data_IF_453822982897
#
_entry.id   IF_453822982897
#
_cell.length_a   1.000
_cell.length_b   1.000
_cell.length_c   1.000
_cell.angle_alpha   90.00
_cell.angle_beta   90.00
_cell.angle_gamma   90.00
#
_symmetry.space_group_name_H-M   'P 1'
#
loop_
_entity.id
_entity.type
_entity.pdbx_description
1 polymer ?
#
# COMPACT_ATOMS: atom_id res chain seq x y z
N UNK A 1 20.61 -13.85 -28.39
CA UNK A 1 20.80 -13.46 -27.38
C UNK A 1 21.98 -12.20 -27.61
N UNK A 2 21.51 -10.85 -27.63
CA UNK A 2 22.60 -10.19 -27.70
C UNK A 2 23.30 -9.66 -26.35
N UNK A 3 24.23 -8.62 -26.43
CA UNK A 3 25.11 -7.88 -25.33
C UNK A 3 24.28 -6.86 -24.93
N UNK A 4 23.45 -6.09 -25.36
CA UNK A 4 22.77 -5.00 -25.38
C UNK A 4 21.61 -5.91 -24.40
N UNK A 5 21.25 -6.79 -24.18
CA UNK A 5 19.91 -7.63 -23.48
C UNK A 5 20.19 -7.41 -22.22
N UNK A 6 21.47 -7.86 -22.17
CA UNK A 6 22.15 -8.19 -20.45
C UNK A 6 22.78 -7.05 -19.64
N UNK A 7 23.11 -5.84 -20.41
CA UNK A 7 22.88 -4.83 -20.11
C UNK A 7 21.86 -3.61 -19.55
N UNK A 8 20.29 -4.38 -19.98
CA UNK A 8 19.37 -3.72 -19.88
C UNK A 8 18.45 -4.23 -18.43
N UNK A 9 19.09 -5.70 -18.67
CA UNK A 9 18.19 -6.50 -17.35
C UNK A 9 18.83 -6.24 -16.33
N UNK A 10 20.51 -6.16 -16.52
CA UNK A 10 21.45 -5.55 -15.11
C UNK A 10 21.27 -4.15 -14.80
N UNK A 11 20.83 -3.37 -15.57
CA UNK A 11 20.47 -1.86 -15.26
C UNK A 11 19.03 -1.93 -14.65
N UNK A 12 17.88 -2.53 -15.34
CA UNK A 12 16.69 -2.35 -14.04
C UNK A 12 16.61 -3.21 -12.98
N UNK A 13 17.17 -4.14 -12.92
CA UNK A 13 17.70 -5.16 -12.12
C UNK A 13 17.97 -4.37 -10.57
N UNK A 14 19.51 -3.40 -10.85
CA UNK A 14 20.07 -2.60 -10.12
C UNK A 14 18.59 -1.26 -9.87
N UNK A 15 18.02 -1.11 -10.24
CA UNK A 15 16.83 -0.05 -10.21
C UNK A 15 15.78 -0.81 -8.70
N UNK A 16 15.65 -1.90 -8.99
CA UNK A 16 15.07 -2.97 -7.88
C UNK A 16 15.37 -2.89 -6.16
N UNK A 17 17.15 -2.44 -6.43
CA UNK A 17 17.57 -2.56 -5.07
C UNK A 17 18.09 -0.97 -4.27
N UNK A 18 17.42 0.26 -5.13
CA UNK A 18 17.14 1.10 -4.13
C UNK A 18 16.42 1.40 -2.80
N UNK A 19 16.72 1.52 -1.99
CA UNK A 19 16.27 1.59 -0.57
C UNK A 19 15.48 3.65 -0.90
N UNK A 20 14.45 3.34 -0.14
CA UNK A 20 13.86 4.91 -0.42
C UNK A 20 13.60 5.57 0.93
N UNK A 21 14.32 6.69 0.95
CA UNK A 21 14.02 7.60 2.71
C UNK A 21 13.42 8.16 2.61
N UNK A 22 11.89 8.22 3.67
CA UNK A 22 10.82 9.04 3.68
C UNK A 22 10.96 9.75 5.45
N UNK A 23 11.51 10.85 5.62
CA UNK A 23 11.81 11.42 6.57
C UNK A 23 13.02 10.98 7.24
N UNK A 24 13.11 10.77 8.47
CA UNK A 24 14.05 9.08 9.53
C UNK A 24 13.60 7.92 8.87
N UNK A 25 12.73 7.21 8.05
CA UNK A 25 12.17 6.12 8.06
C UNK A 25 13.04 5.95 6.44
N UNK A 26 13.73 4.57 6.26
CA UNK A 26 14.16 3.77 5.60
C UNK A 26 13.34 2.55 5.04
N UNK A 27 12.85 2.88 3.84
CA UNK A 27 12.48 1.63 3.26
C UNK A 27 12.89 1.01 2.43
N UNK A 28 13.41 -0.99 3.03
CA UNK A 28 13.91 -2.05 2.01
C UNK A 28 13.74 -2.25 0.90
N UNK A 29 14.75 -1.74 -0.26
CA UNK A 29 13.89 -2.41 -1.12
C UNK A 29 13.42 -3.64 -1.56
N UNK A 30 13.51 -4.87 -0.69
CA UNK A 30 12.94 -5.98 -1.17
C UNK A 30 12.71 -6.34 0.46
N UNK A 31 11.47 -7.32 0.49
CA UNK A 31 11.29 -7.39 1.72
C UNK A 31 10.97 -9.31 1.18
N UNK A 32 11.59 -10.24 2.29
CA UNK A 32 11.04 -11.78 1.71
C UNK A 32 9.76 -12.48 2.55
N UNK A 33 9.62 -11.64 3.39
CA UNK A 33 7.75 -11.89 3.91
C UNK A 33 7.49 -10.80 4.40
N UNK A 34 5.90 -11.37 4.33
CA UNK A 34 5.10 -10.16 5.03
C UNK A 34 3.83 -10.84 5.93
N UNK A 35 3.15 -9.99 6.61
CA UNK A 35 2.42 -10.71 7.70
C UNK A 35 1.39 -11.24 6.74
N UNK A 36 0.75 -13.07 7.39
CA UNK A 36 0.18 -14.05 6.13
C UNK A 36 0.41 -13.78 5.17
N UNK A 37 1.60 -13.89 4.49
CA UNK A 37 2.45 -14.48 3.61
C UNK A 37 3.82 -14.83 3.26
N UNK A 38 3.96 -15.88 2.52
CA UNK A 38 5.12 -16.31 2.49
C UNK A 38 5.80 -15.92 1.18
N UNK A 39 5.29 -14.87 0.56
CA UNK A 39 6.35 -14.06 -0.68
C UNK A 39 7.11 -13.36 -0.61
N UNK A 40 7.65 -13.06 -1.37
CA UNK A 40 8.60 -12.02 -1.41
C UNK A 40 8.12 -10.54 -2.39
N UNK A 41 8.65 -9.79 -1.49
CA UNK A 41 8.36 -8.14 -2.03
C UNK A 41 9.18 -7.11 -2.45
N UNK A 42 9.28 -6.41 -3.58
CA UNK A 42 9.60 -5.32 -4.41
C UNK A 42 8.94 -4.12 -3.41
N UNK A 43 9.67 -2.90 -3.68
CA UNK A 43 9.47 -1.91 -3.14
C UNK A 43 8.77 -0.76 -4.38
N UNK A 44 7.74 -0.96 -4.30
CA UNK A 44 7.10 -0.15 -6.10
C UNK A 44 7.14 1.38 -5.54
N UNK A 45 6.61 2.03 -4.41
CA UNK A 45 7.21 3.56 -4.06
C UNK A 45 7.21 3.69 -2.44
N UNK A 46 7.54 4.97 -2.31
CA UNK A 46 7.13 5.02 -0.67
C UNK A 46 7.03 6.77 -0.58
N UNK A 47 6.40 7.18 0.14
CA UNK A 47 6.04 8.95 0.45
C UNK A 47 5.32 9.09 1.23
N UNK A 48 4.96 10.24 1.59
CA UNK A 48 4.72 11.03 3.19
C UNK A 48 3.15 11.35 3.15
N UNK A 49 2.16 10.92 4.15
CA UNK A 49 1.28 11.27 4.18
C UNK A 49 0.98 12.41 5.46
N UNK A 50 0.00 13.51 5.32
CA UNK A 50 -0.50 14.65 6.05
C UNK A 50 -1.43 15.31 6.12
N UNK A 51 -1.66 16.45 6.46
CA UNK A 51 -3.19 16.83 6.38
C UNK A 51 -2.44 18.65 6.36
N UNK A 52 -2.99 19.31 5.67
CA UNK A 52 -3.07 20.74 5.91
C UNK A 52 -3.78 21.33 6.99
N UNK A 53 -2.90 22.16 7.63
CA UNK A 53 -3.54 22.68 9.40
C UNK A 53 -2.56 23.76 9.13
N UNK A 54 -3.65 25.10 9.12
CA UNK A 54 -2.96 26.55 9.39
C UNK A 54 -1.94 26.45 8.32
N UNK A 55 -2.54 26.70 7.68
CA UNK A 55 -1.46 26.95 5.65
C UNK A 55 0.32 25.75 6.25
N UNK A 56 0.09 25.37 7.03
CA UNK A 56 1.71 24.27 6.91
C UNK A 56 0.57 22.40 7.05
N UNK A 57 1.68 22.10 5.83
CA UNK A 57 1.50 20.67 5.80
C UNK A 57 1.88 20.14 6.97
N UNK A 58 1.64 19.27 8.03
CA UNK A 58 1.46 18.54 8.53
C UNK A 58 1.73 17.25 8.08
N UNK A 59 3.27 16.41 8.33
CA UNK A 59 3.13 14.98 7.73
C UNK A 59 2.81 13.82 8.87
N UNK A 60 2.21 12.74 9.38
CA UNK A 60 1.35 11.99 10.22
C UNK A 60 2.20 10.60 9.75
N UNK A 61 2.43 10.26 8.42
CA UNK A 61 3.17 8.82 9.02
C UNK A 61 3.90 9.02 7.31
N UNK A 62 4.92 7.92 7.29
CA UNK A 62 5.91 7.87 6.01
C UNK A 62 5.01 6.06 5.23
N UNK A 63 4.69 6.09 4.34
CA UNK A 63 4.22 4.94 4.06
C UNK A 63 5.07 4.43 2.75
N UNK A 64 5.45 3.35 2.61
CA UNK A 64 5.76 1.96 1.84
C UNK A 64 5.04 1.16 1.07
N UNK A 65 4.96 1.38 -0.27
CA UNK A 65 4.52 0.15 -1.02
C UNK A 65 4.99 -1.17 -1.57
N UNK A 66 4.67 -2.71 -1.35
CA UNK A 66 5.20 -3.17 -1.83
C UNK A 66 4.47 -4.13 -2.40
N UNK A 67 5.08 -4.74 -3.82
CA UNK A 67 4.37 -5.46 -4.98
C UNK A 67 5.11 -7.05 -5.02
N UNK A 68 4.50 -7.85 -5.06
CA UNK A 68 4.99 -9.51 -5.25
C UNK A 68 5.29 -9.77 -6.13
N UNK A 69 6.75 -9.81 -6.32
CA UNK A 69 7.88 -9.81 -7.03
C UNK A 69 7.79 -10.46 -8.50
N UNK A 70 7.72 -11.17 -9.22
CA UNK A 70 7.69 -12.01 -10.21
C UNK A 70 6.23 -11.79 -10.70
N UNK A 71 5.15 -12.00 -10.02
CA UNK A 71 3.99 -12.35 -10.45
C UNK A 71 3.19 -10.34 -10.72
N UNK A 72 3.70 -9.40 -9.77
CA UNK A 72 3.61 -8.14 -10.26
C UNK A 72 3.67 -7.72 -11.61
N UNK A 73 5.30 -7.94 -11.58
CA UNK A 73 6.19 -7.48 -12.97
C UNK A 73 5.48 -8.05 -14.05
N UNK A 74 5.11 -9.84 -14.28
CA UNK A 74 4.66 -10.08 -15.07
C UNK A 74 2.74 -9.49 -15.31
N UNK A 75 2.68 -9.02 -14.69
CA UNK A 75 1.05 -9.42 -14.74
C UNK A 75 1.07 -7.59 -15.14
N UNK A 76 1.95 -6.73 -14.84
CA UNK A 76 1.61 -5.24 -15.26
C UNK A 76 2.01 -4.98 -16.79
N UNK A 77 3.22 -6.18 -17.04
CA UNK A 77 4.15 -5.53 -18.25
C UNK A 77 3.72 -6.14 -19.40
N UNK A 78 2.28 -6.83 -19.63
CA UNK A 78 1.44 -7.23 -20.50
C UNK A 78 0.67 -5.66 -21.09
N UNK A 79 0.56 -4.93 -20.49
CA UNK A 79 0.13 -3.40 -20.90
C UNK A 79 0.76 -2.73 -20.81
N UNK A 80 1.85 -2.30 -19.96
CA UNK A 80 2.29 -1.11 -19.31
C UNK A 80 3.76 -1.20 -19.77
N UNK A 81 4.54 -2.17 -20.43
CA UNK A 81 5.69 -1.93 -20.64
C UNK A 81 6.19 -1.34 -22.20
N UNK A 82 7.24 -0.81 -21.49
CA UNK A 82 7.42 0.60 -22.75
C UNK A 82 7.13 1.42 -22.40
N UNK A 83 6.30 2.32 -21.53
CA UNK A 83 5.70 2.91 -20.93
C UNK A 83 6.65 4.15 -20.00
N UNK A 84 6.39 5.42 -20.39
CA UNK A 84 7.58 6.62 -19.34
C UNK A 84 6.88 6.72 -18.20
N UNK A 85 7.82 6.96 -17.43
CA UNK A 85 7.53 6.98 -16.17
C UNK A 85 6.32 8.52 -15.70
N UNK A 86 5.82 9.56 -16.90
CA UNK A 86 5.08 10.63 -16.84
C UNK A 86 3.42 9.77 -17.27
N UNK A 87 4.00 9.26 -17.97
CA UNK A 87 2.32 8.14 -18.79
C UNK A 87 1.85 7.23 -18.01
N UNK A 88 2.46 7.18 -17.26
CA UNK A 88 2.84 5.83 -15.85
C UNK A 88 1.12 6.72 -14.39
N UNK A 89 2.34 7.91 -14.35
CA UNK A 89 2.10 9.12 -13.13
C UNK A 89 0.48 9.71 -13.34
N UNK A 90 0.36 9.34 -14.73
CA UNK A 90 -0.99 10.76 -15.13
C UNK A 90 -2.07 9.25 -15.80
N UNK A 91 -1.40 7.92 -15.78
CA UNK A 91 -2.72 7.08 -15.67
C UNK A 91 -3.27 6.50 -14.68
N UNK A 92 -4.72 6.74 -14.70
CA UNK A 92 -5.36 5.82 -13.29
C UNK A 92 -5.92 4.71 -13.72
N UNK A 93 -5.62 4.50 -15.06
CA UNK A 93 -5.94 3.18 -15.08
C UNK A 93 -4.24 2.04 -14.99
N UNK A 94 -3.40 2.30 -14.91
CA UNK A 94 -1.96 1.90 -14.15
C UNK A 94 -2.28 1.84 -12.82
N UNK A 95 -2.41 2.77 -12.08
CA UNK A 95 -2.89 2.21 -10.80
C UNK A 95 -4.00 1.31 -10.48
N UNK A 96 -4.95 1.16 -11.34
CA UNK A 96 -6.31 0.38 -11.27
C UNK A 96 -5.47 -0.70 -10.94
N UNK A 97 -4.84 -1.19 -12.19
CA UNK A 97 -4.67 -2.48 -12.75
C UNK A 97 -3.03 -2.82 -11.35
N UNK A 98 -2.54 -1.95 -10.88
CA UNK A 98 -1.59 -2.63 -9.80
C UNK A 98 -2.76 -2.90 -8.26
N UNK A 99 -3.62 -1.93 -8.40
CA UNK A 99 -4.53 -1.93 -7.19
C UNK A 99 -5.54 -3.64 -7.35
N UNK A 100 -5.70 -3.78 -8.68
CA UNK A 100 -6.67 -5.13 -8.90
C UNK A 100 -6.01 -5.88 -9.28
N UNK A 101 -4.99 -6.20 -9.87
CA UNK A 101 -3.73 -7.04 -9.95
C UNK A 101 -3.94 -8.24 -9.26
N UNK A 102 -3.61 -9.63 -10.06
CA UNK A 102 -3.33 -10.56 -9.55
C UNK A 102 -2.48 -11.11 -9.09
N UNK A 103 -2.44 -9.88 -7.46
CA UNK A 103 -0.87 -10.14 -6.61
C UNK A 103 -0.66 -9.75 -5.56
N UNK A 104 0.05 -10.11 -4.41
CA UNK A 104 -0.20 -9.82 -3.55
C UNK A 104 0.35 -8.34 -3.62
N UNK A 105 0.04 -7.39 -2.56
CA UNK A 105 0.38 -6.16 -1.88
C UNK A 105 0.82 -6.14 -0.37
N UNK A 106 1.77 -5.01 -0.19
CA UNK A 106 2.41 -5.15 1.38
C UNK A 106 2.60 -3.68 1.55
N UNK A 107 1.95 -3.08 2.69
CA UNK A 107 1.99 -1.67 2.77
C UNK A 107 2.29 -1.21 4.23
N UNK A 108 2.88 -0.84 4.38
CA UNK A 108 3.70 -0.43 5.96
C UNK A 108 3.68 1.40 5.92
N UNK A 109 2.74 1.66 6.80
CA UNK A 109 2.22 2.49 7.61
C UNK A 109 3.27 2.72 8.66
N UNK A 110 3.72 3.64 8.70
CA UNK A 110 5.19 4.17 9.75
C UNK A 110 4.84 5.90 10.33
N UNK A 111 4.31 5.67 11.69
CA UNK A 111 4.04 6.75 11.96
C UNK A 111 5.49 7.96 12.95
N UNK A 112 5.33 9.18 11.54
CA UNK A 112 5.61 9.80 12.18
C UNK A 112 5.46 11.08 13.62
N UNK A 113 3.90 10.98 13.73
CA UNK A 113 3.93 11.68 14.57
C UNK A 113 2.45 10.46 15.30
N UNK A 114 2.12 10.74 16.62
CA UNK A 114 1.67 10.12 17.57
C UNK A 114 0.10 9.55 16.97
N UNK A 115 -0.33 8.69 16.89
CA UNK A 115 -1.82 8.89 16.10
C UNK A 115 -2.47 7.40 17.48
N UNK A 116 -3.86 8.07 17.82
CA UNK A 116 -4.68 6.58 18.43
C UNK A 116 -4.82 5.90 16.93
N UNK A 117 -5.34 4.23 17.47
CA UNK A 117 -5.46 3.60 15.94
C UNK A 117 -7.50 4.44 16.22
N UNK A 118 -7.80 5.01 16.64
CA UNK A 118 -8.98 5.49 16.05
C UNK A 118 -9.37 6.64 15.17
N UNK A 119 -7.98 7.82 15.48
CA UNK A 119 -7.96 8.40 14.63
C UNK A 119 -7.24 8.57 13.07
N UNK A 120 -6.26 7.12 13.27
CA UNK A 120 -5.91 6.80 11.86
C UNK A 120 -6.99 5.93 11.28
N UNK A 121 -7.59 4.88 12.32
CA UNK A 121 -9.28 3.92 11.12
C UNK A 121 -10.04 4.46 10.76
N UNK A 122 -10.28 5.53 11.66
CA UNK A 122 -11.29 6.74 11.14
C UNK A 122 -11.04 7.49 9.71
N UNK A 123 -9.80 7.77 9.64
CA UNK A 123 -9.59 8.73 8.68
C UNK A 123 -9.09 7.63 7.41
N UNK A 124 -8.43 6.17 7.07
CA UNK A 124 -8.74 5.20 6.33
C UNK A 124 -10.12 5.25 5.73
N UNK A 125 -11.34 4.79 6.69
CA UNK A 125 -12.79 4.62 6.40
C UNK A 125 -13.40 5.49 5.74
N UNK A 126 -13.37 6.87 6.21
CA UNK A 126 -13.98 7.79 5.48
C UNK A 126 -13.17 7.71 4.06
N UNK A 127 -12.62 8.18 4.09
CA UNK A 127 -11.56 7.78 2.39
C UNK A 127 -12.61 6.66 1.37
N UNK A 128 -12.65 5.65 2.29
CA UNK A 128 -12.99 3.83 1.52
C UNK A 128 -14.32 3.98 1.65
N UNK A 129 -15.11 4.45 2.18
CA UNK A 129 -16.55 4.54 2.30
C UNK A 129 -17.28 5.60 0.91
N UNK A 130 -16.22 6.84 1.15
CA UNK A 130 -16.27 7.56 0.41
C UNK A 130 -16.54 7.05 -1.21
N UNK A 131 -15.60 6.74 -1.44
CA UNK A 131 -15.28 5.94 -3.01
C UNK A 131 -16.25 4.90 -3.15
N UNK A 132 -16.64 3.84 -2.38
CA UNK A 132 -17.23 3.00 -2.23
C UNK A 132 -18.73 2.89 -2.74
N UNK A 133 -19.23 4.24 -2.41
CA UNK A 133 -20.49 5.21 -2.52
C UNK A 133 -20.39 5.46 -3.88
N UNK A 134 -19.43 6.40 -4.12
CA UNK A 134 -19.39 6.72 -5.34
C UNK A 134 -19.00 5.89 -6.84
N UNK A 135 -18.74 4.42 -6.36
CA UNK A 135 -18.82 3.87 -7.69
C UNK A 135 -20.27 2.89 -7.70
N UNK A 136 -21.21 2.71 -6.23
CA UNK A 136 -22.35 2.34 -6.20
C UNK A 136 -22.32 0.48 -5.77
N UNK A 137 -20.66 0.26 -4.80
CA UNK A 137 -20.86 -0.99 -5.00
C UNK A 137 -20.66 -0.77 -2.92
N UNK A 138 -20.92 0.38 -2.05
CA UNK A 138 -21.07 -0.18 -0.66
C UNK A 138 -22.38 -0.35 -0.10
N UNK A 139 -22.21 -1.73 0.27
CA UNK A 139 -23.68 -2.63 0.75
C UNK A 139 -23.00 -2.97 1.97
N UNK A 140 -24.60 -3.42 2.90
CA UNK A 140 -24.42 -4.34 4.17
C UNK A 140 -22.76 -5.08 4.28
N UNK A 141 -22.14 -5.86 3.73
CA UNK A 141 -20.83 -6.59 3.61
C UNK A 141 -19.96 -5.46 3.96
N UNK A 142 -19.57 -4.53 2.89
CA UNK A 142 -18.61 -3.23 3.09
C UNK A 142 -18.92 -2.30 3.93
N UNK A 143 -20.21 -2.45 5.01
CA UNK A 143 -20.61 -1.62 6.25
C UNK A 143 -19.96 -2.85 7.17
N UNK A 144 -20.05 -3.93 7.37
CA UNK A 144 -19.30 -4.97 8.16
C UNK A 144 -18.25 -4.84 8.72
N UNK A 145 -17.67 -4.53 7.46
CA UNK A 145 -16.05 -4.82 7.05
C UNK A 145 -15.05 -3.40 7.98
N UNK A 146 -15.94 -1.94 7.75
CA UNK A 146 -15.95 -0.81 8.04
C UNK A 146 -15.58 -1.20 9.62
N UNK A 147 -16.95 -1.62 10.04
CA UNK A 147 -16.78 -1.88 11.13
C UNK A 147 -15.95 -2.85 12.78
N UNK A 148 -15.80 -4.19 11.62
CA UNK A 148 -14.72 -4.85 12.07
C UNK A 148 -13.41 -3.81 11.56
N UNK A 149 -12.71 -3.59 10.85
CA UNK A 149 -11.60 -2.95 10.87
C UNK A 149 -11.50 -1.48 11.70
N UNK A 150 -13.09 -0.83 11.86
CA UNK A 150 -12.75 -0.32 13.37
C UNK A 150 -11.97 -0.86 14.36
N UNK A 151 -12.58 -1.54 14.72
CA UNK A 151 -12.66 -2.83 16.17
C UNK A 151 -11.24 -2.95 15.94
N UNK A 152 -10.86 -3.31 15.27
CA UNK A 152 -9.66 -3.63 14.84
C UNK A 152 -7.96 -2.54 16.05
N UNK A 153 -8.63 -1.47 15.50
CA UNK A 153 -7.70 -0.27 16.16
C UNK A 153 -8.26 0.28 17.28
N UNK A 154 -9.77 -0.12 18.04
CA UNK A 154 -10.49 0.35 19.11
C UNK A 154 -9.23 0.78 20.22
N UNK A 155 -8.72 0.16 20.70
CA UNK A 155 -7.76 0.47 21.96
C UNK A 155 -6.45 0.55 21.85
N UNK A 156 -5.82 0.90 20.32
CA UNK A 156 -4.65 0.64 20.05
C UNK A 156 -4.18 2.39 20.14
N UNK A 157 -2.75 2.44 20.04
CA UNK A 157 -1.72 3.49 20.17
C UNK A 157 -0.99 3.58 19.19
N UNK A 158 -0.54 4.28 18.31
CA UNK A 158 0.96 4.31 17.63
C UNK A 158 1.75 5.41 17.74
N UNK A 159 2.63 5.27 18.73
CA UNK A 159 3.94 6.23 19.02
C UNK A 159 4.52 6.21 17.53
N UNK A 160 5.49 7.18 17.14
CA UNK A 160 6.27 8.14 16.15
C UNK A 160 7.54 6.45 16.48
N UNK A 161 7.53 5.86 15.09
CA UNK A 161 8.40 4.96 14.56
C UNK A 161 7.71 3.33 15.26
N UNK A 162 6.36 3.48 15.05
CA UNK A 162 5.80 2.04 15.71
C UNK A 162 4.83 1.78 14.05
N UNK A 163 4.77 0.70 13.54
CA UNK A 163 4.44 0.64 11.96
C UNK A 163 2.75 -0.14 12.02
N UNK A 164 1.90 0.29 11.04
CA UNK A 164 0.54 -0.90 10.83
C UNK A 164 0.87 -1.50 9.32
N UNK A 165 1.00 -2.56 9.60
CA UNK A 165 1.07 -3.44 8.12
C UNK A 165 0.10 -4.13 7.53
N UNK A 166 0.03 -4.33 6.08
CA UNK A 166 -0.98 -4.72 5.53
C UNK A 166 -1.00 -5.57 4.52
N UNK A 167 -1.17 -6.69 4.53
CA UNK A 167 -1.01 -7.67 3.00
C UNK A 167 -2.32 -7.65 2.60
N UNK A 168 -2.41 -7.65 1.44
CA UNK A 168 -3.37 -7.53 0.28
C UNK A 168 -3.34 -9.02 0.05
N UNK A 169 -4.48 -10.47 0.04
CA UNK A 169 -4.04 -11.16 -0.85
C UNK A 169 -5.99 -11.35 -1.05
N UNK A 170 -5.64 -10.71 -2.34
CA UNK A 170 -7.48 -11.11 -2.50
C UNK A 170 -8.52 -11.94 -2.35
N UNK A 171 -9.05 -12.52 -1.85
CA UNK A 171 -10.03 -11.77 -1.07
C UNK A 171 -9.61 -10.95 0.05
N UNK A 172 -8.59 -11.42 1.00
CA UNK A 172 -8.72 -11.22 1.95
C UNK A 172 -7.28 -10.04 2.31
N UNK A 173 -7.30 -9.39 3.27
CA UNK A 173 -6.65 -8.19 4.06
C UNK A 173 -6.39 -9.25 5.22
N UNK A 174 -5.09 -8.74 5.89
CA UNK A 174 -4.01 -8.94 7.12
C UNK A 174 -3.59 -7.70 7.47
N UNK A 175 -4.14 -7.75 8.95
CA UNK A 175 -3.44 -6.37 9.18
C UNK A 175 -2.61 -6.57 10.47
N UNK A 176 -1.74 -6.13 10.69
CA UNK A 176 -0.36 -6.44 11.90
C UNK A 176 -0.14 -5.02 11.98
N UNK A 177 -0.21 -5.17 13.54
CA UNK A 177 -0.04 -4.27 14.38
C UNK A 177 1.22 -4.58 15.66
N UNK A 178 1.64 -3.72 16.40
CA UNK A 178 2.81 -4.11 16.74
C UNK A 178 3.28 -4.68 18.12
N UNK A 179 1.96 -5.42 18.65
CA UNK A 179 1.76 -6.37 19.25
C UNK A 179 0.53 -7.57 19.15
N UNK A 180 0.10 -7.10 17.96
CA UNK A 180 -1.24 -8.37 17.31
C UNK A 180 -0.86 -8.67 15.82
N UNK A 181 -1.71 -9.54 15.35
CA UNK A 181 -1.83 -10.49 14.09
C UNK A 181 -3.29 -10.41 13.77
N UNK A 182 -3.65 -9.99 12.85
CA UNK A 182 -5.16 -9.89 12.57
C UNK A 182 -5.21 -10.35 11.46
N UNK A 183 -6.23 -11.84 10.84
CA UNK A 183 -6.71 -11.78 9.72
C UNK A 183 -8.23 -11.84 9.72
N UNK A 184 -8.07 -10.85 8.51
CA UNK A 184 -9.72 -10.53 8.60
C UNK A 184 -10.07 -11.28 6.81
N UNK A 185 -10.98 -11.91 6.89
CA UNK A 185 -11.92 -13.23 5.78
C UNK A 185 -12.59 -12.12 4.63
N UNK A 186 -12.34 -12.15 3.64
CA UNK A 186 -12.89 -11.86 2.38
C UNK A 186 -13.48 -9.92 2.69
N UNK A 187 -12.81 -9.00 1.79
CA UNK A 187 -13.92 -8.14 1.96
C UNK A 187 -13.21 -7.24 0.36
N UNK A 188 -13.94 -6.42 -0.56
CA UNK A 188 -13.55 -6.04 -1.67
C UNK A 188 -12.93 -4.25 -1.36
N UNK A 189 -11.67 -5.04 -1.03
CA UNK A 189 -10.46 -3.82 -0.79
C UNK A 189 -9.81 -3.37 -1.28
N UNK A 190 -9.92 -3.82 -2.52
CA UNK A 190 -9.05 -3.33 -3.73
C UNK A 190 -9.07 -1.39 -3.51
N UNK A 191 -10.49 -1.03 -3.21
CA UNK A 191 -10.66 0.15 -2.99
C UNK A 191 -10.10 1.01 -1.90
N UNK A 192 -10.19 0.15 -1.21
CA UNK A 192 -9.13 0.92 0.51
C UNK A 192 -7.60 1.21 -0.33
N UNK A 193 -7.38 -0.33 -0.86
CA UNK A 193 -6.11 0.03 -1.29
C UNK A 193 -6.00 0.95 -2.57
N UNK A 194 -6.41 0.91 -3.64
CA UNK A 194 -6.93 2.18 -4.44
C UNK A 194 -6.41 3.62 -3.14
N UNK A 195 -7.14 3.90 -2.96
CA UNK A 195 -6.65 5.07 -2.34
C UNK A 195 -5.93 4.83 -1.33
N UNK A 196 -5.03 4.19 -0.51
CA UNK A 196 -3.89 4.29 0.01
C UNK A 196 -2.79 4.09 -0.53
N UNK A 197 -2.81 3.48 -2.21
CA UNK A 197 -2.05 3.96 -2.93
C UNK A 197 -2.12 4.91 -3.77
N UNK A 198 -3.04 5.88 -4.20
CA UNK A 198 -3.06 7.31 -4.74
C UNK A 198 -3.03 8.09 -3.78
N UNK A 199 -2.85 7.97 -2.12
CA UNK A 199 -2.23 8.19 -0.91
C UNK A 199 -0.81 8.66 -0.50
N UNK A 200 -0.10 7.33 -1.71
CA UNK A 200 1.39 7.16 -1.23
C UNK A 200 2.02 7.20 -2.80
N UNK A 201 1.34 7.36 -3.83
CA UNK A 201 1.98 7.75 -4.51
C UNK A 201 1.53 9.09 -5.39
#
# INVERSE_FOLDING_TARGET
MTSSDLSSSSSSLARLNMELKVEDYTFCPTLSTAPGSANSFFLGGAGVRGLQIQDKFIKFTAIGVYLEEQKAISSLAVKWNGKSAEELTDSIEFFRDIVTGPFEKFIMVTMILPLTGQQYSDKVVENCVAAWKAMGIYTEAESKAVEEFIQVFKDETFPPGSSILFTQSSPALTVSIPNHIWNAVALDLDLVQGQLLHISL
#
